data_IF_688282637015
#
_entry.id   IF_688282637015
#
_cell.length_a   1.000
_cell.length_b   1.000
_cell.length_c   1.000
_cell.angle_alpha   90.00
_cell.angle_beta   90.00
_cell.angle_gamma   90.00
#
_symmetry.space_group_name_H-M   'P 1'
#
loop_
_entity.id
_entity.type
_entity.pdbx_description
1 polymer ?
#
# COMPACT_ATOMS: atom_id res chain seq x y z
N UNK A 1 -1.96 -15.29 -1.28
CA UNK A 1 -1.46 -14.06 -1.62
C UNK A 1 -0.68 -14.00 -2.88
N UNK A 2 -0.84 -12.71 -3.44
CA UNK A 2 -0.12 -12.17 -4.78
C UNK A 2 1.41 -12.04 -4.85
N UNK A 3 2.22 -12.69 -5.37
CA UNK A 3 3.47 -12.58 -5.70
C UNK A 3 3.96 -11.32 -5.16
N UNK A 4 3.87 -9.67 -5.64
CA UNK A 4 4.53 -8.62 -5.20
C UNK A 4 4.27 -8.56 -3.66
N UNK A 5 3.13 -9.16 -3.15
CA UNK A 5 3.19 -9.01 -1.78
C UNK A 5 4.59 -9.46 -0.75
N UNK A 6 4.95 -11.00 -1.26
CA UNK A 6 5.67 -11.86 -0.69
C UNK A 6 6.81 -11.35 -1.02
N UNK A 7 7.77 -11.15 -2.35
CA UNK A 7 8.63 -10.98 -3.02
C UNK A 7 8.72 -9.13 -2.97
N UNK A 8 7.71 -8.55 -2.50
CA UNK A 8 7.74 -6.98 -2.38
C UNK A 8 8.31 -6.28 -3.95
N UNK A 9 7.90 -5.00 -3.69
CA UNK A 9 7.76 -3.82 -5.29
C UNK A 9 8.59 -2.55 -4.69
N UNK A 10 8.58 -1.87 -5.86
CA UNK A 10 9.20 -0.29 -6.02
C UNK A 10 7.68 0.57 -5.43
N UNK A 11 8.10 1.54 -4.07
CA UNK A 11 6.81 2.17 -3.80
C UNK A 11 7.07 3.24 -3.60
N UNK A 12 6.41 4.74 -3.77
CA UNK A 12 6.43 5.68 -3.65
C UNK A 12 5.42 6.20 -2.36
N UNK A 13 6.10 6.67 -1.01
CA UNK A 13 5.73 6.64 0.17
C UNK A 13 5.57 7.95 0.62
N UNK A 14 3.92 8.47 0.59
CA UNK A 14 4.57 10.04 0.92
C UNK A 14 4.70 10.50 2.10
N UNK A 15 5.35 11.36 2.41
CA UNK A 15 5.69 12.13 3.69
C UNK A 15 5.19 12.77 4.16
N UNK A 16 4.54 13.00 5.13
CA UNK A 16 3.83 13.67 5.52
C UNK A 16 4.33 14.98 6.27
N UNK A 17 5.37 14.32 7.01
CA UNK A 17 6.40 15.98 7.38
C UNK A 17 7.51 16.51 6.14
N UNK A 18 7.49 15.94 5.03
CA UNK A 18 8.57 16.59 4.17
C UNK A 18 7.56 16.95 2.73
N UNK A 19 6.34 17.07 3.09
CA UNK A 19 5.18 17.53 1.74
C UNK A 19 5.96 16.49 0.52
N UNK A 20 6.49 15.67 0.52
CA UNK A 20 7.09 14.88 -1.19
C UNK A 20 6.77 13.33 -1.04
N UNK A 21 6.78 12.55 -2.01
CA UNK A 21 7.00 11.14 -1.90
C UNK A 21 8.34 10.91 -2.26
N UNK A 22 8.24 9.27 -1.26
CA UNK A 22 9.85 8.99 -1.12
C UNK A 22 10.01 7.66 -1.84
N UNK A 23 10.68 7.17 -2.47
CA UNK A 23 11.10 6.07 -3.41
C UNK A 23 11.06 5.01 -2.09
N UNK A 24 10.87 4.26 -1.98
CA UNK A 24 10.61 2.54 -0.82
C UNK A 24 10.57 1.54 -1.81
N UNK A 25 11.61 0.59 -0.50
CA UNK A 25 10.49 -1.09 -1.32
C UNK A 25 10.06 -1.08 0.18
N UNK A 26 8.81 -2.10 -0.35
CA UNK A 26 7.64 -2.29 0.25
C UNK A 26 7.28 -3.70 0.19
N UNK A 27 7.19 -4.55 1.39
CA UNK A 27 6.61 -5.92 1.15
C UNK A 27 5.64 -6.42 1.95
N UNK A 28 4.87 -7.49 2.17
CA UNK A 28 4.54 -8.22 3.39
C UNK A 28 5.53 -8.94 3.69
N UNK A 29 5.81 -9.15 5.53
CA UNK A 29 6.83 -9.70 6.15
C UNK A 29 6.24 -10.39 7.24
N UNK A 30 6.39 -11.24 8.14
CA UNK A 30 6.43 -11.92 9.40
C UNK A 30 6.56 -11.09 10.18
N UNK A 31 6.02 -10.74 11.15
CA UNK A 31 5.55 -10.02 12.69
C UNK A 31 6.72 -10.81 13.51
N UNK A 32 6.41 -10.22 14.48
CA UNK A 32 6.62 -10.81 16.29
C UNK A 32 5.01 -11.92 16.25
N UNK A 33 5.39 -13.27 16.34
CA UNK A 33 4.35 -13.93 16.58
C UNK A 33 3.79 -14.54 15.53
N UNK A 34 4.11 -14.98 14.31
CA UNK A 34 3.16 -14.96 13.16
C UNK A 34 2.16 -13.76 12.60
N UNK A 35 2.42 -12.66 12.74
CA UNK A 35 1.38 -12.00 12.26
C UNK A 35 2.03 -11.02 10.89
N UNK A 36 1.11 -11.08 10.40
CA UNK A 36 1.37 -10.30 8.91
C UNK A 36 1.70 -9.35 9.57
N UNK A 37 3.25 -8.15 8.65
CA UNK A 37 2.86 -6.68 8.82
C UNK A 37 3.46 -6.12 7.50
N UNK A 38 3.09 -5.25 7.24
CA UNK A 38 3.31 -4.16 6.04
C UNK A 38 4.37 -3.69 6.09
N UNK A 39 5.60 -3.83 5.96
CA UNK A 39 6.57 -3.07 5.68
C UNK A 39 7.28 -2.40 4.96
N UNK A 40 8.01 -1.14 4.92
CA UNK A 40 8.52 -0.62 4.06
C UNK A 40 9.87 0.20 4.10
N UNK A 41 11.12 0.53 3.72
CA UNK A 41 12.35 0.58 3.89
C UNK A 41 13.17 1.91 2.95
N UNK A 42 13.47 2.74 3.37
CA UNK A 42 14.74 3.44 2.26
C UNK A 42 15.61 3.22 1.48
N UNK A 43 16.12 1.35 1.91
CA UNK A 43 17.16 0.73 1.33
C UNK A 43 16.66 0.24 0.29
N UNK A 44 16.71 0.96 -1.10
CA UNK A 44 16.39 0.01 -2.56
C UNK A 44 17.43 -0.42 -3.19
N UNK A 45 18.45 -0.65 -2.56
CA UNK A 45 19.66 -1.33 -3.21
C UNK A 45 19.78 -2.61 -2.45
N UNK A 46 19.61 -2.80 -1.41
CA UNK A 46 19.39 -4.24 -1.06
C UNK A 46 17.85 -4.74 -1.13
N UNK A 47 16.80 -4.24 -1.56
CA UNK A 47 15.65 -4.62 -1.29
C UNK A 47 15.04 -5.33 -0.30
N UNK A 48 15.44 -4.44 0.91
CA UNK A 48 15.32 -5.43 2.23
C UNK A 48 14.47 -4.34 2.67
N UNK A 49 13.38 -5.10 3.38
CA UNK A 49 12.31 -4.56 3.96
C UNK A 49 12.77 -4.97 5.61
N UNK A 50 14.50 -6.06 5.88
CA UNK A 50 15.07 -6.64 6.54
C UNK A 50 16.05 -5.51 7.11
N UNK A 51 15.95 -4.54 8.13
CA UNK A 51 17.11 -4.09 9.22
C UNK A 51 16.39 -2.90 9.57
N UNK A 52 17.69 -2.13 10.39
CA UNK A 52 17.52 -0.82 11.50
C UNK A 52 17.08 0.05 10.43
N UNK A 53 15.34 0.47 10.73
CA UNK A 53 15.04 1.72 9.90
C UNK A 53 13.74 1.21 9.28
N UNK A 54 13.35 -0.16 9.17
CA UNK A 54 12.40 0.10 8.51
C UNK A 54 10.83 0.07 9.01
N UNK A 55 9.70 0.71 8.50
CA UNK A 55 8.88 1.02 9.30
C UNK A 55 7.70 0.01 8.85
N UNK A 56 7.20 -0.32 9.87
CA UNK A 56 6.10 -1.84 9.95
C UNK A 56 5.09 -1.43 10.18
N UNK A 57 3.62 -2.28 9.71
CA UNK A 57 2.55 -1.80 10.08
C UNK A 57 1.38 -3.39 10.16
N UNK A 58 1.03 -3.31 11.00
CA UNK A 58 0.80 -4.79 11.50
C UNK A 58 -0.64 -5.08 10.58
N UNK A 59 -0.96 -5.60 9.95
CA UNK A 59 -2.23 -5.93 8.58
C UNK A 59 -3.35 -5.95 9.91
N UNK A 60 -3.41 -6.63 11.16
CA UNK A 60 -4.55 -6.58 11.95
C UNK A 60 -4.83 -5.27 12.30
N UNK A 61 -3.93 -3.92 12.72
CA UNK A 61 -4.41 -2.50 13.09
C UNK A 61 -4.88 -1.73 11.39
N UNK A 62 -4.94 -2.50 10.59
CA UNK A 62 -5.96 -1.82 9.43
C UNK A 62 -7.24 -1.58 9.32
N UNK A 63 -7.58 -0.11 9.72
CA UNK A 63 -8.88 -0.08 9.04
C UNK A 63 -9.98 0.14 8.25
N UNK A 64 -8.65 1.00 7.64
CA UNK A 64 -9.20 0.67 5.94
C UNK A 64 -8.10 0.63 4.87
N UNK A 65 -8.82 0.10 4.06
CA UNK A 65 -7.84 -0.16 2.93
C UNK A 65 -8.35 0.63 1.56
N UNK A 66 -7.79 1.60 0.79
CA UNK A 66 -8.16 2.13 -0.35
C UNK A 66 -7.40 2.26 -1.49
N UNK A 67 -8.38 2.21 -2.87
CA UNK A 67 -7.58 2.24 -3.77
C UNK A 67 -7.70 3.56 -4.56
N UNK A 68 -7.09 4.20 -5.64
CA UNK A 68 -7.53 5.14 -6.13
C UNK A 68 -6.55 6.67 -5.53
N UNK A 69 -6.41 7.29 -6.37
CA UNK A 69 -5.52 8.70 -5.97
C UNK A 69 -6.57 9.33 -5.01
N UNK A 70 -8.18 8.89 -5.15
CA UNK A 70 -9.50 10.22 -5.33
C UNK A 70 -9.36 10.78 -3.44
N UNK A 71 -8.94 9.81 -2.59
CA UNK A 71 -8.29 10.23 -1.31
C UNK A 71 -7.23 10.60 -0.65
N UNK A 72 -6.48 10.95 -1.58
CA UNK A 72 -5.32 11.80 -1.86
C UNK A 72 -5.88 13.28 -2.08
N UNK A 73 -5.15 14.72 -1.47
CA UNK A 73 -5.81 15.91 -1.95
C UNK A 73 -5.21 16.11 -3.04
N UNK A 74 -5.90 16.86 -4.64
CA UNK A 74 -5.28 16.93 -5.27
C UNK A 74 -3.69 17.24 -5.83
N UNK A 75 -3.32 18.16 -4.66
CA UNK A 75 -1.93 18.66 -4.86
C UNK A 75 -0.79 17.55 -4.56
N UNK A 76 -1.71 16.46 -4.15
CA UNK A 76 -0.60 15.51 -3.28
C UNK A 76 -0.93 14.34 -4.70
N UNK A 77 -1.98 14.37 -5.29
CA UNK A 77 -1.65 12.89 -6.85
C UNK A 77 -0.79 12.84 -7.35
N UNK A 78 0.05 11.47 -7.51
CA UNK A 78 0.71 11.61 -9.14
C UNK A 78 0.33 11.72 -10.08
N UNK A 79 0.96 12.66 -10.71
CA UNK A 79 -0.05 13.26 -12.35
C UNK A 79 -0.19 12.21 -12.97
N UNK A 80 0.16 11.31 -12.89
CA UNK A 80 0.53 10.26 -14.44
C UNK A 80 -0.16 9.23 -13.80
N UNK A 81 -0.89 8.63 -12.41
CA UNK A 81 -1.79 8.00 -12.73
C UNK A 81 -1.74 7.03 -10.83
N UNK A 82 -3.36 8.16 -11.36
CA UNK A 82 -3.98 7.88 -9.76
C UNK A 82 -4.66 6.57 -9.86
N UNK A 83 -4.70 5.71 -10.85
CA UNK A 83 -4.96 4.10 -10.24
C UNK A 83 -3.99 3.52 -10.11
N UNK A 84 -3.08 4.21 -9.96
CA UNK A 84 -1.91 3.30 -9.13
C UNK A 84 -1.38 3.73 -7.66
N UNK A 85 -2.71 4.14 -7.32
CA UNK A 85 -2.52 5.08 -5.70
C UNK A 85 -3.23 3.65 -4.86
N UNK A 86 -2.54 4.01 -3.16
CA UNK A 86 -3.10 2.96 -2.52
C UNK A 86 -3.10 3.66 -1.11
N UNK A 87 -4.23 3.50 0.00
CA UNK A 87 -4.31 4.05 0.89
C UNK A 87 -4.54 3.21 2.05
N UNK A 88 -3.47 3.41 3.12
CA UNK A 88 -3.68 2.75 4.26
C UNK A 88 -4.15 3.58 5.73
N UNK A 89 -5.24 3.05 6.60
CA UNK A 89 -5.76 3.84 7.66
C UNK A 89 -5.20 2.81 8.73
N UNK A 90 -4.80 3.37 9.93
CA UNK A 90 -4.81 2.39 10.97
C UNK A 90 -5.73 3.80 12.05
N UNK A 91 -5.72 3.41 13.06
CA UNK A 91 -6.09 4.20 14.08
C UNK A 91 -5.50 5.11 14.50
N UNK A 92 -4.63 5.90 14.28
CA UNK A 92 -3.95 7.03 14.49
C UNK A 92 -3.25 7.61 13.52
N UNK A 93 -3.58 6.89 12.03
CA UNK A 93 -2.82 7.81 11.22
C UNK A 93 -2.75 6.74 9.64
N UNK A 94 -2.98 7.91 8.67
CA UNK A 94 -2.94 7.02 7.42
C UNK A 94 -1.46 7.23 6.63
N UNK A 95 -1.54 6.37 6.00
CA UNK A 95 -0.48 6.53 5.04
C UNK A 95 -0.85 5.75 3.45
N UNK A 96 0.02 6.83 2.08
CA UNK A 96 -0.70 6.48 1.52
C UNK A 96 0.84 6.14 0.00
N UNK A 97 0.73 5.92 -0.52
CA UNK A 97 1.84 4.99 -1.74
C UNK A 97 0.61 5.07 -3.36
N UNK A 98 1.98 5.01 -3.83
CA UNK A 98 1.33 4.72 -5.00
C UNK A 98 2.67 4.10 -6.27
N UNK A 99 2.49 3.09 -6.90
CA UNK A 99 3.61 2.51 -7.51
C UNK A 99 3.51 2.85 -9.12
N UNK A 100 4.74 2.48 -9.69
CA UNK A 100 5.02 2.51 -11.23
C UNK A 100 4.34 1.61 -11.95
N UNK A 101 3.85 0.37 -11.07
CA UNK A 101 3.40 -0.52 -11.80
C UNK A 101 1.98 -0.92 -11.37
N UNK A 102 0.95 -1.21 -12.30
CA UNK A 102 -0.30 -1.11 -11.59
C UNK A 102 -0.66 -2.36 -10.92
N UNK A 103 0.10 -3.49 -11.52
CA UNK A 103 -0.39 -5.10 -11.02
C UNK A 103 0.23 -5.01 -9.69
N UNK A 104 1.21 -4.23 -9.25
CA UNK A 104 1.72 -4.35 -7.90
C UNK A 104 0.67 -3.56 -6.78
N UNK A 105 -0.14 -2.11 -7.39
CA UNK A 105 -0.79 -1.91 -6.71
C UNK A 105 -2.38 -2.36 -6.29
N UNK A 106 -2.66 -3.27 -7.38
CA UNK A 106 -3.31 -4.14 -7.17
C UNK A 106 -3.29 -4.82 -6.30
N UNK A 107 -2.15 -5.79 -6.19
CA UNK A 107 -1.43 -7.01 -5.57
C UNK A 107 -1.42 -6.58 -4.17
N UNK A 108 -1.45 -5.02 -3.42
CA UNK A 108 -1.14 -4.60 -2.45
C UNK A 108 -2.57 -4.54 -1.73
N UNK A 109 -3.34 -3.50 -2.32
CA UNK A 109 -5.00 -3.70 -1.93
C UNK A 109 -5.30 -4.99 -1.79
N UNK A 110 -5.50 -5.70 -3.04
CA UNK A 110 -6.14 -7.25 -2.77
C UNK A 110 -5.63 -8.09 -1.45
N UNK A 111 -4.39 -7.93 -1.68
CA UNK A 111 -3.57 -8.61 -0.50
C UNK A 111 -3.82 -8.16 0.80
N UNK A 112 -3.80 -6.78 0.66
CA UNK A 112 -3.75 -6.16 2.23
C UNK A 112 -5.32 -6.92 3.03
N UNK A 113 -6.28 -6.20 1.74
CA UNK A 113 -7.89 -6.33 2.20
C UNK A 113 -8.11 -7.70 2.48
N UNK A 114 -7.77 -8.83 2.62
CA UNK A 114 -8.00 -10.35 2.51
C UNK A 114 -7.11 -10.39 4.16
N UNK A 115 -5.94 -10.07 4.01
CA UNK A 115 -5.28 -10.32 5.08
C UNK A 115 -5.46 -9.32 6.44
N UNK A 116 -6.49 -8.12 6.03
CA UNK A 116 -7.09 -7.53 6.77
C UNK A 116 -8.25 -8.14 7.80
N UNK A 117 -8.67 -7.90 9.29
CA UNK A 117 -9.82 -8.22 9.84
C UNK A 117 -10.91 -8.01 8.96
N UNK A 118 -11.71 -8.91 8.38
CA UNK A 118 -12.98 -8.50 8.05
C UNK A 118 -14.05 -8.01 8.46
N UNK A 119 -14.50 -8.25 9.64
CA UNK A 119 -15.37 -7.37 10.53
C UNK A 119 -15.10 -5.35 10.17
N UNK A 120 -13.75 -5.31 10.02
CA UNK A 120 -13.56 -3.81 10.05
C UNK A 120 -12.92 -3.19 8.63
N UNK A 121 -12.37 -4.10 7.64
CA UNK A 121 -11.92 -4.32 6.46
C UNK A 121 -12.64 -4.70 5.54
N UNK A 122 -13.75 -4.12 4.43
CA UNK A 122 -14.10 -4.85 3.52
C UNK A 122 -13.13 -5.98 2.36
N UNK A 123 -13.13 -6.84 2.18
CA UNK A 123 -12.34 -7.58 1.14
C UNK A 123 -12.34 -6.77 -0.37
N UNK A 124 -11.31 -6.48 -0.82
CA UNK A 124 -11.42 -6.16 -2.55
C UNK A 124 -10.93 -7.00 -3.07
N UNK A 125 -11.48 -7.49 -4.27
CA UNK A 125 -10.94 -8.02 -4.95
C UNK A 125 -10.30 -7.63 -6.40
N UNK A 126 -10.35 -8.74 -7.30
CA UNK A 126 -9.51 -8.00 -8.66
C UNK A 126 -10.57 -7.17 -9.36
N UNK A 127 -11.60 -7.54 -9.13
CA UNK A 127 -12.64 -7.18 -9.88
C UNK A 127 -13.14 -5.39 -9.94
N UNK A 128 -13.35 -5.51 -8.11
CA UNK A 128 -13.40 -4.21 -8.04
C UNK A 128 -12.65 -3.36 -8.27
N UNK A 129 -11.32 -3.36 -7.95
CA UNK A 129 -9.96 -2.47 -8.73
C UNK A 129 -10.38 -2.05 -10.36
N UNK A 130 -10.39 -3.20 -10.73
CA UNK A 130 -10.97 -3.55 -12.28
C UNK A 130 -12.10 -2.42 -12.73
N UNK A 131 -13.42 -2.32 -11.89
CA UNK A 131 -14.36 -1.58 -12.51
C UNK A 131 -14.58 -0.24 -12.00
N UNK A 132 -13.14 -0.04 -10.69
CA UNK A 132 -12.99 1.31 -10.19
C UNK A 132 -12.13 2.52 -11.18
N UNK A 133 -11.20 1.30 -11.86
CA UNK A 133 -10.17 1.73 -12.84
C UNK A 133 -11.74 2.22 -13.77
N UNK A 134 -11.83 1.22 -14.29
CA UNK A 134 -12.36 1.65 -15.62
C UNK A 134 -13.30 2.89 -15.38
N UNK A 135 -14.00 3.72 -14.27
CA UNK A 135 -15.06 4.86 -14.05
C UNK A 135 -13.88 5.57 -14.11
N UNK A 136 -12.48 5.94 -13.52
CA UNK A 136 -11.84 6.84 -13.91
C UNK A 136 -11.29 6.98 -14.99
N UNK A 137 -11.38 5.82 -16.01
CA UNK A 137 -11.23 6.79 -17.80
C UNK A 137 -11.85 7.16 -18.35
N UNK A 138 -13.11 6.96 -18.23
CA UNK A 138 -14.03 7.85 -18.77
C UNK A 138 -14.03 9.34 -18.16
#
# INVERSE_FOLDING_TARGET
VPTPLRTGAAVHKFSAKRKVWQERFACLADGKGAQKEFRWSSDLKGRSVVGRGARALAVRDLTRVSFGGELLPADRRPPSHPWCCFGLWAHHRSYFFWTPVELDAEAFVVGLSMLAPSSVVPTISRQDVRLYRGRQKL
#
